data_IF_168985806249
#
_entry.id   IF_168985806249
#
_cell.length_a   1.000
_cell.length_b   1.000
_cell.length_c   1.000
_cell.angle_alpha   90.00
_cell.angle_beta   90.00
_cell.angle_gamma   90.00
#
_symmetry.space_group_name_H-M   'P 1'
#
loop_
_entity.id
_entity.type
_entity.pdbx_description
1 polymer ?
#
# COMPACT_ATOMS: atom_id res chain seq x y z
N UNK A 1 3.51 -6.95 11.97
CA UNK A 1 4.50 -7.00 11.81
C UNK A 1 5.62 -6.67 12.83
N UNK A 2 6.83 -7.76 13.20
CA UNK A 2 8.20 -7.10 13.88
C UNK A 2 8.97 -6.19 13.17
N UNK A 3 9.41 -5.18 14.07
CA UNK A 3 10.76 -4.35 13.37
C UNK A 3 11.55 -4.46 14.20
N UNK A 4 12.81 -4.79 13.96
CA UNK A 4 13.85 -4.29 14.42
C UNK A 4 15.12 -3.32 14.26
N UNK A 5 14.61 -2.51 15.45
CA UNK A 5 15.11 -0.92 15.02
C UNK A 5 16.23 -0.52 16.54
N UNK A 6 17.16 -0.09 16.33
CA UNK A 6 18.06 -0.15 17.46
C UNK A 6 18.40 -1.06 17.91
N UNK A 7 18.41 -2.42 17.12
CA UNK A 7 18.73 -3.93 18.07
C UNK A 7 17.64 -4.44 18.84
N UNK A 8 16.46 -3.70 19.27
CA UNK A 8 15.06 -3.93 19.69
C UNK A 8 14.26 -4.25 18.65
N UNK A 9 13.48 -5.13 19.38
CA UNK A 9 12.33 -5.91 17.63
C UNK A 9 11.10 -5.39 18.80
N UNK A 10 10.61 -4.52 18.06
CA UNK A 10 8.89 -3.66 17.75
C UNK A 10 7.85 -4.51 17.27
N UNK A 11 6.43 -4.62 18.20
CA UNK A 11 5.54 -4.99 17.63
C UNK A 11 5.26 -4.18 16.43
N UNK A 12 4.60 -3.98 15.37
CA UNK A 12 4.28 -2.57 14.51
C UNK A 12 2.83 -3.60 14.13
N UNK A 13 1.68 -3.10 14.40
CA UNK A 13 0.32 -3.58 14.38
C UNK A 13 -0.36 -2.53 13.11
N UNK A 14 -1.35 -2.65 12.20
CA UNK A 14 -1.84 -1.57 11.70
C UNK A 14 -2.55 -0.14 12.67
N UNK A 15 -2.32 -0.40 13.82
CA UNK A 15 -2.46 0.94 14.63
C UNK A 15 -1.60 2.13 14.54
N UNK A 16 -0.56 1.32 14.79
CA UNK A 16 0.72 1.92 14.68
C UNK A 16 1.44 2.29 13.38
N UNK A 17 0.56 1.58 12.57
CA UNK A 17 0.78 2.21 10.91
C UNK A 17 0.51 3.43 10.64
N UNK A 18 -1.11 2.89 11.46
CA UNK A 18 -1.93 4.38 10.53
C UNK A 18 -1.86 5.63 11.59
N UNK A 19 -1.36 4.91 12.89
CA UNK A 19 -0.85 6.55 13.38
C UNK A 19 0.49 6.90 12.88
N UNK A 20 1.62 6.35 12.76
CA UNK A 20 2.76 6.62 12.00
C UNK A 20 2.37 7.40 10.54
N UNK A 21 1.67 7.08 9.28
CA UNK A 21 1.51 7.54 8.75
C UNK A 21 0.24 8.45 8.43
N UNK A 22 -0.12 8.90 9.96
CA UNK A 22 -1.44 9.85 10.06
C UNK A 22 -2.62 9.19 9.17
N UNK A 23 -2.93 8.01 8.53
CA UNK A 23 -3.69 7.07 7.84
C UNK A 23 -5.06 6.92 8.31
N UNK A 24 -6.23 6.94 8.40
CA UNK A 24 -7.57 6.59 8.98
C UNK A 24 -7.16 5.42 9.66
N UNK A 25 -7.77 4.83 10.72
CA UNK A 25 -8.00 3.57 11.08
C UNK A 25 -9.52 3.20 10.51
N UNK A 26 -10.43 3.98 11.08
CA UNK A 26 -12.04 3.57 11.30
C UNK A 26 -12.86 4.50 10.07
N UNK A 27 -13.70 3.78 9.58
CA UNK A 27 -14.55 4.31 8.43
C UNK A 27 -15.36 3.35 7.80
N UNK A 28 -15.93 3.94 6.45
CA UNK A 28 -17.02 2.83 5.73
C UNK A 28 -15.99 2.47 4.87
N UNK A 29 -15.47 1.12 4.50
CA UNK A 29 -14.68 0.61 3.77
C UNK A 29 -15.37 0.41 2.27
N UNK A 30 -16.68 0.83 1.57
CA UNK A 30 -17.45 0.75 0.64
C UNK A 30 -16.50 0.85 -0.71
N UNK A 31 -15.70 -0.08 -1.09
CA UNK A 31 -14.78 -0.42 -2.34
C UNK A 31 -15.36 0.30 -3.63
N UNK A 32 -16.31 0.32 -3.60
CA UNK A 32 -16.89 1.29 -4.92
C UNK A 32 -16.34 2.50 -5.36
N UNK A 33 -15.78 3.25 -4.79
CA UNK A 33 -15.55 5.07 -4.71
C UNK A 33 -13.80 4.58 -5.09
N UNK A 34 -13.02 3.52 -4.91
CA UNK A 34 -11.86 3.13 -5.42
C UNK A 34 -11.57 3.07 -6.83
N UNK A 35 -12.64 2.19 -7.31
CA UNK A 35 -12.79 1.97 -8.56
C UNK A 35 -12.18 2.83 -9.82
N UNK A 36 -11.68 3.76 -9.73
CA UNK A 36 -10.89 4.77 -10.77
C UNK A 36 -10.36 4.05 -11.65
N UNK A 37 -10.94 3.27 -12.81
CA UNK A 37 -9.88 2.71 -13.82
C UNK A 37 -8.94 3.53 -14.50
N UNK A 38 -8.40 4.61 -13.36
CA UNK A 38 -6.95 5.10 -14.14
C UNK A 38 -5.99 5.77 -13.00
N UNK A 39 -5.23 4.49 -12.88
CA UNK A 39 -4.07 4.63 -11.42
C UNK A 39 -2.66 5.49 -12.71
N UNK A 40 -2.62 6.62 -11.91
CA UNK A 40 -1.40 7.55 -12.18
C UNK A 40 -0.04 6.24 -12.13
N UNK A 41 -0.27 5.85 -10.53
CA UNK A 41 1.10 5.13 -10.07
C UNK A 41 1.42 3.67 -11.04
N UNK A 42 0.02 3.15 -11.35
CA UNK A 42 0.41 2.35 -12.42
C UNK A 42 0.81 2.53 -13.73
N UNK A 43 0.01 3.69 -14.35
CA UNK A 43 0.85 4.25 -15.61
C UNK A 43 2.17 4.79 -15.56
N UNK A 44 2.79 5.23 -14.38
CA UNK A 44 3.80 5.82 -14.42
C UNK A 44 5.14 4.61 -14.12
N UNK A 45 4.91 3.70 -13.52
CA UNK A 45 6.21 3.05 -12.88
C UNK A 45 5.49 1.33 -13.43
N UNK A 46 4.25 1.11 -13.25
CA UNK A 46 3.65 -0.53 -13.93
C UNK A 46 3.26 -0.86 -15.61
N UNK A 47 3.74 0.47 -16.33
CA UNK A 47 2.83 0.60 -17.42
C UNK A 47 2.90 -0.88 -18.03
N UNK A 48 4.06 -1.18 -18.47
CA UNK A 48 4.82 -2.75 -19.01
C UNK A 48 4.36 -3.76 -18.54
N UNK A 49 3.31 -4.20 -17.39
CA UNK A 49 3.13 -4.94 -16.71
C UNK A 49 0.94 -5.24 -16.78
N UNK A 50 0.91 -5.99 -16.94
CA UNK A 50 -0.37 -6.47 -17.62
C UNK A 50 -0.81 -6.41 -15.92
N UNK A 51 -0.44 -7.32 -14.86
CA UNK A 51 0.00 -7.76 -13.50
C UNK A 51 0.49 -6.90 -12.53
N UNK A 52 0.41 -6.39 -11.52
CA UNK A 52 1.60 -5.91 -11.08
C UNK A 52 1.67 -6.81 -10.17
N UNK A 53 2.95 -6.94 -9.64
CA UNK A 53 2.99 -8.46 -8.57
C UNK A 53 4.02 -7.93 -7.55
N UNK A 54 3.85 -8.17 -6.49
CA UNK A 54 4.38 -7.93 -4.94
C UNK A 54 6.08 -7.50 -5.16
N UNK A 55 6.80 -8.58 -5.85
CA UNK A 55 8.46 -8.56 -6.48
C UNK A 55 8.51 -6.86 -7.19
N UNK A 56 7.41 -6.72 -8.17
CA UNK A 56 7.84 -5.35 -9.11
C UNK A 56 7.53 -4.00 -7.83
N UNK A 57 6.81 -4.27 -7.26
CA UNK A 57 6.34 -3.24 -5.73
C UNK A 57 7.88 -3.03 -5.13
N UNK A 58 8.39 -4.57 -4.66
CA UNK A 58 9.54 -4.30 -3.79
C UNK A 58 10.75 -3.95 -4.65
N UNK A 59 10.93 -4.37 -5.92
CA UNK A 59 12.22 -3.48 -7.01
C UNK A 59 11.83 -2.29 -7.45
N UNK A 60 10.92 -1.53 -7.33
CA UNK A 60 10.52 -0.19 -7.77
C UNK A 60 10.71 0.15 -6.70
N UNK A 61 10.55 0.19 -5.62
CA UNK A 61 10.54 0.72 -3.94
C UNK A 61 12.13 0.88 -3.83
N UNK A 62 13.01 -0.28 -3.89
CA UNK A 62 13.87 -0.50 -3.44
C UNK A 62 15.13 -0.39 -4.21
N UNK A 63 14.69 0.79 -5.58
CA UNK A 63 15.21 1.21 -6.75
C UNK A 63 14.72 2.38 -6.92
N UNK A 64 14.10 3.10 -6.23
CA UNK A 64 13.55 4.64 -6.40
C UNK A 64 14.74 5.82 -7.18
N UNK A 65 14.45 6.12 -8.25
CA UNK A 65 15.78 7.41 -8.84
C UNK A 65 15.29 8.67 -8.34
N UNK A 66 16.40 9.56 -8.85
CA UNK A 66 16.13 10.94 -8.75
C UNK A 66 15.22 11.48 -9.22
N UNK A 67 14.48 10.97 -10.18
CA UNK A 67 13.25 11.31 -10.92
C UNK A 67 12.01 10.82 -10.51
N UNK A 68 11.94 10.08 -9.09
CA UNK A 68 10.81 10.10 -8.51
C UNK A 68 10.42 10.85 -7.38
N UNK A 69 9.56 11.82 -7.34
CA UNK A 69 9.06 13.08 -6.66
C UNK A 69 8.61 12.28 -5.36
N UNK A 70 8.64 12.66 -4.23
CA UNK A 70 8.81 12.85 -2.18
C UNK A 70 7.40 11.91 -2.49
N UNK A 71 6.22 12.52 -3.52
CA UNK A 71 5.19 12.18 -3.08
C UNK A 71 5.16 11.04 -3.89
N UNK A 72 5.36 10.77 -4.64
CA UNK A 72 5.08 9.13 -5.33
C UNK A 72 6.38 7.81 -5.04
N UNK A 73 7.27 8.19 -4.53
CA UNK A 73 7.97 7.52 -2.97
C UNK A 73 7.23 7.41 -2.19
N UNK A 74 6.81 8.37 -1.22
CA UNK A 74 5.76 7.93 -0.29
C UNK A 74 4.82 7.03 -0.62
N UNK A 75 3.85 6.90 -1.81
CA UNK A 75 2.74 5.98 -2.58
C UNK A 75 3.39 4.49 -2.77
N UNK A 76 4.86 4.23 -2.74
CA UNK A 76 5.64 3.27 -3.57
C UNK A 76 5.59 2.58 -2.29
N UNK A 77 6.20 3.45 -1.09
CA UNK A 77 6.68 3.00 0.31
C UNK A 77 5.26 2.64 0.87
N UNK A 78 3.97 3.11 1.12
CA UNK A 78 2.94 2.40 1.54
C UNK A 78 1.99 1.54 0.70
N UNK A 79 2.57 1.20 -0.84
CA UNK A 79 2.44 0.34 -1.57
C UNK A 79 2.73 -0.79 -1.06
N UNK A 80 4.07 -0.53 -0.99
CA UNK A 80 5.08 -2.04 -0.75
C UNK A 80 4.89 -2.51 0.91
N UNK A 81 4.07 -1.57 1.82
CA UNK A 81 3.94 -1.86 3.39
C UNK A 81 2.65 -2.99 3.05
N UNK A 82 1.62 -1.97 2.62
CA UNK A 82 0.27 -3.20 2.49
C UNK A 82 0.53 -4.16 1.80
N UNK A 83 1.22 -4.41 0.30
CA UNK A 83 1.14 -5.68 -0.45
C UNK A 83 2.25 -6.50 0.09
N UNK A 84 3.07 -6.50 0.95
CA UNK A 84 3.96 -7.12 1.74
C UNK A 84 3.84 -7.54 3.10
N UNK A 85 2.68 -6.53 4.01
CA UNK A 85 2.80 -7.24 5.10
C UNK A 85 1.54 -7.03 5.69
N UNK A 86 0.35 -5.96 5.07
CA UNK A 86 -1.08 -6.14 5.55
C UNK A 86 -1.69 -7.29 4.99
N UNK A 87 -1.66 -7.66 3.65
CA UNK A 87 -2.39 -8.51 2.37
C UNK A 87 -2.03 -9.72 2.30
N UNK A 88 -0.96 -10.15 3.33
CA UNK A 88 -0.42 -11.68 2.69
C UNK A 88 -1.23 -12.82 3.34
N UNK A 89 -2.37 -12.71 3.75
CA UNK A 89 -3.22 -13.36 3.77
C UNK A 89 -3.88 -14.37 2.30
N UNK A 90 -3.91 -13.51 0.73
CA UNK A 90 -4.22 -13.83 0.00
C UNK A 90 -2.81 -14.54 -0.78
N UNK A 91 -2.86 -15.70 -0.73
CA UNK A 91 -2.03 -16.86 -1.55
C UNK A 91 -1.84 -16.10 -3.17
N UNK A 92 -2.36 -15.17 -3.24
CA UNK A 92 -1.96 -14.35 -4.67
C UNK A 92 -1.06 -13.38 -4.64
N UNK A 93 0.50 -13.91 -5.29
CA UNK A 93 1.29 -12.90 -5.73
C UNK A 93 0.93 -11.60 -6.29
N UNK A 94 -0.03 -11.59 -6.98
CA UNK A 94 -0.79 -10.69 -7.72
C UNK A 94 -1.53 -9.39 -7.08
N UNK A 95 -1.02 -7.97 -6.56
CA UNK A 95 -1.99 -7.52 -6.13
C UNK A 95 -3.20 -6.64 -7.28
N UNK A 96 -3.79 -7.01 -6.52
CA UNK A 96 -5.53 -6.23 -6.93
C UNK A 96 -5.24 -5.19 -7.26
N UNK A 97 -5.95 -4.78 -8.40
CA UNK A 97 -6.33 -3.29 -8.99
C UNK A 97 -6.86 -1.80 -7.86
N UNK A 98 -7.24 -2.58 -6.92
CA UNK A 98 -8.27 -2.06 -5.81
C UNK A 98 -7.11 -1.29 -4.81
N UNK A 99 -6.43 -2.01 -4.55
CA UNK A 99 -5.23 -1.67 -3.73
C UNK A 99 -4.41 -0.55 -4.54
N UNK A 100 -3.82 -0.65 -6.16
CA UNK A 100 -2.95 0.34 -6.91
C UNK A 100 -4.05 1.73 -6.91
N UNK A 101 -4.98 1.19 -7.37
CA UNK A 101 -5.94 2.90 -7.39
C UNK A 101 -6.06 3.51 -6.01
N UNK A 102 -6.35 2.78 -4.99
CA UNK A 102 -6.16 3.35 -3.28
C UNK A 102 -5.36 4.11 -2.80
N UNK A 103 -3.99 3.81 -3.28
CA UNK A 103 -2.85 4.36 -2.84
C UNK A 103 -2.65 5.63 -3.48
N UNK A 104 -3.51 6.00 -4.77
CA UNK A 104 -3.57 6.90 -5.61
C UNK A 104 -4.37 7.79 -5.84
N UNK A 105 -5.64 7.37 -4.83
CA UNK A 105 -6.48 8.12 -4.11
C UNK A 105 -6.53 9.28 -3.74
N UNK A 106 -7.25 10.58 -4.09
CA UNK A 106 -6.52 12.17 -3.95
C UNK A 106 -6.87 12.25 -2.08
N UNK A 107 -7.66 11.00 -1.40
CA UNK A 107 -7.88 11.47 0.14
C UNK A 107 -7.64 9.93 0.81
N UNK A 108 -6.35 9.34 0.37
CA UNK A 108 -5.94 8.09 0.86
C UNK A 108 -5.75 8.32 2.21
N UNK A 109 -5.62 9.59 2.93
CA UNK A 109 -5.49 9.58 4.12
C UNK A 109 -6.72 9.65 5.25
N UNK A 110 -7.79 9.91 4.11
CA UNK A 110 -9.03 9.94 4.75
C UNK A 110 -9.64 8.02 5.22
N UNK A 111 -9.00 7.30 4.24
CA UNK A 111 -9.16 5.96 4.31
C UNK A 111 -9.35 5.15 5.49
N UNK A 112 -10.10 4.35 5.52
CA UNK A 112 -10.30 3.27 6.81
C UNK A 112 -9.54 2.55 7.02
N UNK A 113 -8.18 1.91 7.29
CA UNK A 113 -7.47 1.06 6.81
C UNK A 113 -7.67 -0.21 7.27
N UNK A 114 -8.16 -0.52 9.12
CA UNK A 114 -8.57 -1.21 9.65
C UNK A 114 -9.28 -2.57 9.61
N UNK A 115 -10.38 -1.81 9.16
CA UNK A 115 -11.80 -2.99 8.87
C UNK A 115 -11.17 -4.13 7.84
N UNK A 116 -10.11 -3.67 6.72
CA UNK A 116 -9.98 -4.60 5.88
C UNK A 116 -9.00 -5.50 6.05
N UNK A 117 -8.16 -5.06 7.28
CA UNK A 117 -7.29 -6.13 7.90
C UNK A 117 -8.20 -7.03 8.74
N UNK A 118 -9.35 -6.79 9.44
CA UNK A 118 -9.94 -7.86 10.02
C UNK A 118 -10.98 -9.11 9.35
N UNK A 119 -11.60 -8.49 8.12
CA UNK A 119 -12.31 -9.63 7.43
C UNK A 119 -11.30 -10.31 6.51
N UNK A 120 -10.26 -10.73 6.39
CA UNK A 120 -9.52 -11.35 5.95
C UNK A 120 -8.82 -12.74 6.78
N UNK A 121 -9.33 -12.87 8.19
CA UNK A 121 -9.04 -13.30 9.47
C UNK A 121 -9.44 -14.32 9.83
#
# INVERSE_FOLDING_TARGET
>A
MWLKVGGKHLKFSIEEFALVTGLKCHGDDNNSMYNVGNCRIKNLYFRHRRNVYRKDIENTFNNLTAATTDKDAVKLGILYLISSHLYTTTSANVVVDEILNLVDFPHMDTFPWEKRSISNT
#
